data_IF_247939459773
#
_entry.id   IF_247939459773
#
_cell.length_a   1.000
_cell.length_b   1.000
_cell.length_c   1.000
_cell.angle_alpha   90.00
_cell.angle_beta   90.00
_cell.angle_gamma   90.00
#
_symmetry.space_group_name_H-M   'P 1'
#
loop_
_entity.id
_entity.type
_entity.pdbx_description
1 polymer ?
#
# COMPACT_ATOMS: atom_id res chain seq x y z
N UNK A 1 0.77 55.74 -16.95
CA UNK A 1 -0.12 54.78 -17.45
C UNK A 1 1.19 53.29 -17.71
N UNK A 2 2.43 53.45 -17.90
CA UNK A 2 3.03 52.41 -18.39
C UNK A 2 3.25 51.19 -16.91
N UNK A 3 3.33 52.00 -16.06
CA UNK A 3 3.82 51.40 -14.27
C UNK A 3 2.07 50.67 -14.14
N UNK A 4 0.86 51.42 -14.23
CA UNK A 4 -0.28 51.27 -14.23
C UNK A 4 -0.50 49.77 -14.53
N UNK A 5 -0.32 49.41 -15.90
CA UNK A 5 -0.45 48.22 -16.89
C UNK A 5 0.71 47.04 -16.17
N UNK A 6 2.05 47.51 -16.19
CA UNK A 6 2.57 46.49 -15.88
C UNK A 6 2.17 45.49 -14.21
N UNK A 7 1.51 46.55 -13.44
CA UNK A 7 1.25 46.17 -12.24
C UNK A 7 0.06 45.16 -12.29
N UNK A 8 -0.97 45.55 -13.62
CA UNK A 8 -2.50 44.81 -13.44
C UNK A 8 -1.90 43.62 -13.71
N UNK A 9 -0.69 43.44 -15.02
CA UNK A 9 -0.08 42.16 -15.77
C UNK A 9 0.69 41.18 -14.84
N UNK A 10 1.26 41.86 -13.54
CA UNK A 10 2.01 41.30 -12.50
C UNK A 10 0.88 40.40 -11.30
N UNK A 11 -0.36 40.89 -11.48
CA UNK A 11 -1.51 40.51 -10.67
C UNK A 11 -2.32 39.25 -11.45
N UNK A 12 -2.51 39.73 -12.57
CA UNK A 12 -3.44 38.47 -13.20
C UNK A 12 -2.36 37.55 -13.32
N UNK A 13 -1.18 37.61 -12.92
CA UNK A 13 -0.41 36.24 -13.41
C UNK A 13 -0.13 35.26 -12.11
N UNK A 14 0.18 36.09 -11.25
CA UNK A 14 -0.11 36.02 -9.73
C UNK A 14 -1.26 34.93 -9.58
N UNK A 15 -2.54 35.22 -9.65
CA UNK A 15 -4.01 35.11 -9.72
C UNK A 15 -4.24 33.90 -10.69
N UNK A 16 -3.78 33.34 -11.75
CA UNK A 16 -3.78 32.66 -12.86
C UNK A 16 -2.87 30.80 -12.66
N UNK A 17 -1.48 31.87 -11.25
CA UNK A 17 -0.42 30.31 -11.08
C UNK A 17 -1.22 30.16 -10.10
N UNK A 18 -1.99 30.38 -9.25
CA UNK A 18 -3.17 30.20 -8.17
C UNK A 18 -3.75 29.47 -8.35
N UNK A 19 -4.90 29.79 -9.31
CA UNK A 19 -5.83 29.07 -9.75
C UNK A 19 -5.08 27.67 -10.39
N UNK A 20 -4.15 27.34 -11.11
CA UNK A 20 -3.35 26.37 -11.84
C UNK A 20 -2.78 25.62 -11.11
N UNK A 21 -3.46 25.37 -9.55
CA UNK A 21 -3.23 24.25 -8.32
C UNK A 21 -4.04 23.12 -9.07
N UNK A 22 -3.05 22.11 -9.60
CA UNK A 22 -3.99 20.50 -9.99
C UNK A 22 -3.59 19.73 -8.75
N UNK A 23 -4.30 19.99 -7.48
CA UNK A 23 -4.85 18.98 -6.61
C UNK A 23 -4.95 17.57 -7.73
N UNK A 24 -3.68 16.72 -8.16
CA UNK A 24 -3.54 15.58 -8.27
C UNK A 24 -4.45 14.76 -7.40
N UNK A 25 -5.36 13.47 -8.03
CA UNK A 25 -6.00 13.04 -6.76
C UNK A 25 -4.87 12.07 -7.16
N UNK A 26 -4.64 11.93 -5.32
CA UNK A 26 -4.32 11.41 -4.78
C UNK A 26 -4.30 10.01 -4.45
N UNK A 27 -4.35 8.59 -5.34
CA UNK A 27 -4.88 7.78 -4.86
C UNK A 27 -5.07 7.29 -3.28
N UNK A 28 -5.95 7.53 -2.51
CA UNK A 28 -6.24 7.17 -1.56
C UNK A 28 -6.72 5.70 -0.81
N UNK A 29 -6.25 4.87 -2.29
CA UNK A 29 -6.35 3.45 -2.16
C UNK A 29 -4.99 3.30 -0.96
N UNK A 30 -5.49 2.25 0.34
CA UNK A 30 -4.14 1.45 1.01
C UNK A 30 -3.42 1.29 -0.41
N UNK A 31 -2.15 1.01 0.13
CA UNK A 31 -1.29 0.42 -1.00
C UNK A 31 -1.61 -1.31 -1.14
N UNK A 32 -2.32 -2.06 -1.83
CA UNK A 32 -2.86 -2.72 -2.15
C UNK A 32 -2.51 -3.45 -3.43
N UNK A 33 -1.91 -2.44 -3.72
CA UNK A 33 -0.81 -2.78 -5.29
C UNK A 33 0.35 -3.27 -4.48
N UNK A 34 0.97 -4.29 -4.29
CA UNK A 34 1.86 -4.64 -3.64
C UNK A 34 3.06 -4.79 -5.16
N UNK A 35 3.98 -3.67 -5.22
CA UNK A 35 4.56 -3.77 -6.16
C UNK A 35 5.18 -5.15 -6.88
N UNK A 36 5.39 -5.42 -7.80
CA UNK A 36 5.74 -6.91 -8.95
C UNK A 36 6.96 -7.55 -8.33
N UNK A 37 7.91 -6.32 -7.67
CA UNK A 37 9.85 -6.00 -7.71
C UNK A 37 9.28 -6.47 -5.96
N UNK A 38 8.25 -6.18 -5.30
CA UNK A 38 8.60 -6.14 -3.71
C UNK A 38 7.56 -7.57 -3.61
N UNK A 39 7.34 -8.61 -4.25
CA UNK A 39 7.23 -9.78 -3.97
C UNK A 39 8.50 -10.68 -3.94
N UNK A 40 8.93 -9.92 -2.44
CA UNK A 40 10.21 -10.86 -2.36
C UNK A 40 10.42 -11.58 -1.08
N UNK A 41 9.14 -12.40 -1.40
CA UNK A 41 9.13 -14.08 -0.46
C UNK A 41 9.31 -14.77 -1.41
N UNK A 42 9.85 -14.99 -2.69
CA UNK A 42 9.74 -15.56 -3.86
C UNK A 42 10.98 -15.26 -4.62
N UNK A 43 12.01 -15.96 -4.26
CA UNK A 43 12.99 -16.05 -4.93
C UNK A 43 12.54 -18.06 -5.00
N UNK A 44 12.72 -18.70 -6.33
CA UNK A 44 12.72 -20.20 -6.07
C UNK A 44 13.32 -20.36 -4.74
N UNK A 45 13.00 -21.71 -3.86
CA UNK A 45 13.59 -22.15 -2.90
C UNK A 45 14.45 -22.35 -2.73
N UNK A 46 15.70 -22.06 -3.28
CA UNK A 46 16.77 -22.54 -3.30
C UNK A 46 17.43 -21.82 -2.14
N UNK A 47 17.42 -20.90 -1.71
CA UNK A 47 17.93 -20.16 -0.35
C UNK A 47 16.67 -20.31 1.11
N UNK A 48 15.93 -21.12 0.43
CA UNK A 48 14.71 -21.72 2.09
C UNK A 48 14.99 -23.08 1.76
N UNK A 49 16.27 -23.69 2.94
CA UNK A 49 16.82 -25.30 3.33
C UNK A 49 15.37 -26.08 3.11
N UNK A 50 15.18 -27.36 2.94
CA UNK A 50 13.95 -28.17 2.82
C UNK A 50 13.05 -28.37 3.59
N UNK A 51 11.93 -28.04 2.77
CA UNK A 51 10.92 -28.13 3.81
C UNK A 51 10.50 -29.25 4.84
N UNK A 52 10.53 -28.55 6.54
CA UNK A 52 10.29 -29.45 7.44
C UNK A 52 9.03 -29.94 7.74
N UNK A 53 8.36 -31.15 8.00
CA UNK A 53 6.91 -31.26 8.32
C UNK A 53 6.98 -30.99 10.31
N UNK A 54 6.09 -29.88 10.68
CA UNK A 54 6.00 -29.12 11.60
C UNK A 54 4.97 -30.17 12.79
N UNK A 55 4.25 -30.34 11.87
CA UNK A 55 2.85 -31.34 12.74
C UNK A 55 3.05 -33.04 11.92
N UNK A 56 4.11 -33.98 12.76
CA UNK A 56 4.41 -34.96 12.99
C UNK A 56 2.75 -35.76 13.01
N UNK A 57 1.87 -35.40 13.38
CA UNK A 57 0.22 -36.30 13.39
C UNK A 57 -0.35 -35.14 12.79
N UNK A 58 -0.90 -34.97 11.61
CA UNK A 58 -1.90 -34.79 11.06
C UNK A 58 -3.46 -34.59 11.89
N UNK A 59 -3.59 -35.54 12.35
CA UNK A 59 -5.20 -35.60 12.73
C UNK A 59 -5.20 -35.05 14.46
N UNK A 60 -3.51 -34.89 15.03
CA UNK A 60 -3.61 -34.50 16.34
C UNK A 60 -3.78 -32.99 16.54
N UNK A 61 -2.82 -32.69 14.73
CA UNK A 61 -2.55 -30.98 14.81
C UNK A 61 -4.04 -30.83 14.15
N UNK A 62 -5.10 -30.90 13.56
CA UNK A 62 -6.76 -30.95 13.19
C UNK A 62 -7.37 -30.65 14.48
N UNK A 63 -7.38 -31.76 15.22
CA UNK A 63 -7.96 -31.71 16.30
C UNK A 63 -7.72 -30.40 17.53
N UNK A 64 -6.43 -30.26 17.79
CA UNK A 64 -5.63 -28.97 18.36
C UNK A 64 -6.89 -27.58 17.81
N UNK A 65 -6.61 -27.60 16.31
CA UNK A 65 -6.93 -26.13 15.81
C UNK A 65 -8.45 -26.16 15.85
N UNK A 66 -9.37 -27.31 16.12
CA UNK A 66 -10.98 -27.35 16.07
C UNK A 66 -11.24 -26.93 17.68
N UNK A 67 -10.30 -27.27 18.41
CA UNK A 67 -10.37 -26.84 19.75
C UNK A 67 -10.58 -25.57 20.18
N UNK A 68 -9.39 -24.86 19.36
CA UNK A 68 -9.06 -23.37 19.68
C UNK A 68 -10.26 -22.81 18.97
N UNK A 69 -10.91 -23.01 17.42
CA UNK A 69 -11.53 -22.43 16.64
C UNK A 69 -12.84 -22.59 17.94
N UNK A 70 -13.44 -23.84 18.29
CA UNK A 70 -14.04 -23.52 19.51
C UNK A 70 -14.76 -23.12 20.74
N UNK A 71 -13.05 -22.49 21.00
CA UNK A 71 -12.66 -22.21 22.61
C UNK A 71 -13.33 -20.62 22.42
N UNK A 72 -13.86 -19.89 21.55
CA UNK A 72 -13.52 -18.57 21.45
C UNK A 72 -14.84 -17.61 21.34
N UNK A 73 -15.96 -18.43 21.79
CA UNK A 73 -17.56 -18.36 22.09
C UNK A 73 -18.05 -18.22 23.09
N UNK A 74 -16.85 -18.34 24.29
CA UNK A 74 -17.02 -17.96 25.97
C UNK A 74 -16.82 -16.68 26.47
#
# INVERSE_FOLDING_TARGET
MRSLRCTTTAITLVLAVLASGCGTPREKTAPCKRPANLMSYAGAGDDCGPMKSINADRAAALAAIHEIAIGDEE
#
